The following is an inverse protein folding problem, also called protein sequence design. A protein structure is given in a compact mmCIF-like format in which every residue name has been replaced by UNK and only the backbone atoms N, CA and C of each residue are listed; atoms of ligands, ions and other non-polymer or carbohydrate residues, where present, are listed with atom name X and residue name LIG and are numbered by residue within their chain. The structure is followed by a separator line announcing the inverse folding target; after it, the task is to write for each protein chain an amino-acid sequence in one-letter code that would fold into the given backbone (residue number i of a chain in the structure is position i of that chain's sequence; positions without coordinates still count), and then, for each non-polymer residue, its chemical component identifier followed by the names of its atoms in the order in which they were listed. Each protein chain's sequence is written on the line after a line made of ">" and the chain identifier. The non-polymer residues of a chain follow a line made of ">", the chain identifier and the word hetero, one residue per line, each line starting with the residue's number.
data_IF_079118395933
#
_entry.id   IF_079118395933
#
_cell.length_a   1.000
_cell.length_b   1.000
_cell.length_c   1.000
_cell.angle_alpha   90.00
_cell.angle_beta   90.00
_cell.angle_gamma   90.00
#
_symmetry.space_group_name_H-M   'P 1'
#
loop_
_entity.id
_entity.type
_entity.pdbx_description
1 polymer ?
#
# COMPACT_ATOMS: atom_id res chain seq x y z
N UNK A 1 -3.99 -4.19 11.46
CA UNK A 1 -2.76 -3.41 10.69
C UNK A 1 -2.30 -4.57 9.77
N UNK A 2 -2.43 -6.20 10.38
CA UNK A 2 -1.79 -7.04 8.93
C UNK A 2 -3.19 -7.15 8.55
N UNK A 3 -4.46 -7.69 8.88
CA UNK A 3 -5.50 -8.14 8.13
C UNK A 3 -5.94 -7.51 6.83
N UNK A 4 -6.14 -5.89 6.60
CA UNK A 4 -6.25 -5.03 5.69
C UNK A 4 -5.73 -5.47 4.96
N UNK A 5 -4.28 -5.53 4.91
CA UNK A 5 -3.61 -6.03 3.38
C UNK A 5 -3.80 -7.38 3.10
N UNK A 6 -3.66 -8.55 4.12
CA UNK A 6 -4.21 -9.90 3.51
C UNK A 6 -5.56 -9.71 2.80
N UNK A 7 -6.46 -8.72 3.18
CA UNK A 7 -7.76 -8.71 2.38
C UNK A 7 -8.04 -8.09 0.91
N UNK A 8 -6.86 -7.16 0.95
CA UNK A 8 -6.25 -6.14 -0.27
C UNK A 8 -5.58 -7.74 -1.52
N UNK A 9 -4.94 -8.52 -0.70
CA UNK A 9 -3.83 -9.15 -1.32
C UNK A 9 -5.36 -10.21 -2.11
N UNK A 10 -6.79 -10.85 -1.31
CA UNK A 10 -6.85 -11.92 -1.24
C UNK A 10 -7.91 -11.38 -2.91
N UNK A 11 -8.39 -9.75 -2.87
CA UNK A 11 -9.08 -9.09 -3.76
C UNK A 11 -8.51 -8.85 -4.99
N UNK A 12 -7.24 -8.69 -5.16
CA UNK A 12 -6.59 -8.26 -6.41
C UNK A 12 -5.34 -8.97 -7.26
N UNK A 13 -5.69 -10.53 -6.04
CA UNK A 13 -4.43 -11.57 -6.84
C UNK A 13 -5.21 -12.41 -7.44
N UNK A 14 -6.60 -12.76 -7.11
CA UNK A 14 -7.38 -14.28 -7.25
C UNK A 14 -6.80 -15.62 -6.63
N UNK A 15 -6.29 -14.95 -5.44
CA UNK A 15 -5.11 -16.12 -4.70
C UNK A 15 -6.65 -16.71 -3.56
N UNK A 16 -6.45 -17.77 -3.50
CA UNK A 16 -7.64 -18.73 -2.80
C UNK A 16 -6.62 -18.40 -1.38
N UNK A 17 -6.99 -17.70 -0.08
CA UNK A 17 -5.94 -17.63 0.70
C UNK A 17 -6.13 -18.63 1.57
N UNK A 18 -7.10 -19.21 1.63
CA UNK A 18 -7.39 -20.56 2.27
C UNK A 18 -6.64 -21.47 2.20
N UNK A 19 -5.80 -21.17 0.95
CA UNK A 19 -4.67 -22.23 0.70
C UNK A 19 -3.14 -21.69 0.98
N UNK A 20 -3.40 -20.74 1.62
CA UNK A 20 -1.70 -20.45 1.75
C UNK A 20 -1.46 -20.59 2.97
N UNK A 21 -0.12 -21.07 3.71
CA UNK A 21 0.54 -21.77 5.01
C UNK A 21 1.10 -20.32 5.64
N UNK A 22 0.44 -19.61 6.18
CA UNK A 22 0.75 -18.39 7.11
C UNK A 22 2.12 -18.17 7.99
N UNK A 23 2.15 -19.11 8.82
CA UNK A 23 3.80 -19.28 8.66
C UNK A 23 4.91 -19.69 7.91
N UNK A 24 4.25 -19.75 6.95
CA UNK A 24 5.55 -20.15 6.36
C UNK A 24 5.69 -19.01 4.99
N UNK A 25 4.97 -17.73 5.37
CA UNK A 25 5.08 -16.27 4.49
C UNK A 25 6.44 -16.36 4.92
N UNK A 26 7.39 -15.34 3.81
CA UNK A 26 8.08 -14.50 3.55
C UNK A 26 7.96 -13.10 3.38
N UNK A 27 8.38 -12.29 4.38
CA UNK A 27 8.53 -10.50 3.96
C UNK A 27 10.29 -10.37 3.70
N UNK A 28 10.26 -9.78 2.52
CA UNK A 28 11.74 -9.50 2.22
C UNK A 28 11.24 -7.58 1.93
N UNK A 29 11.78 -6.64 2.47
CA UNK A 29 11.95 -5.33 2.50
C UNK A 29 13.08 -5.44 1.32
N UNK A 30 12.69 -4.85 -0.13
CA UNK A 30 13.13 -4.56 -1.51
C UNK A 30 13.94 -3.37 -1.23
N UNK A 31 12.95 -2.11 -1.07
CA UNK A 31 13.24 -0.94 -1.08
C UNK A 31 12.71 0.14 -0.03
N UNK A 32 13.98 0.76 0.58
CA UNK A 32 13.05 2.12 1.40
C UNK A 32 13.45 3.72 0.78
N UNK A 33 12.53 3.73 0.53
CA UNK A 33 13.00 5.06 -0.34
C UNK A 33 12.33 6.39 -0.49
N UNK A 34 12.70 7.53 -0.38
CA UNK A 34 11.53 8.61 -0.22
C UNK A 34 10.47 8.50 -1.37
N UNK A 35 9.01 8.72 -1.16
CA UNK A 35 7.93 8.85 -1.56
C UNK A 35 8.38 9.37 -3.21
N UNK A 36 8.43 9.34 -3.61
CA UNK A 36 8.52 9.85 -5.12
C UNK A 36 7.61 11.41 -5.52
N UNK A 37 7.48 12.05 -6.40
CA UNK A 37 7.06 13.51 -5.78
C UNK A 37 5.34 13.01 -6.61
N UNK A 38 5.71 12.37 -8.19
CA UNK A 38 4.61 12.27 -8.50
C UNK A 38 3.38 11.26 -8.01
N UNK A 39 3.99 10.39 -7.24
CA UNK A 39 3.39 9.22 -5.75
C UNK A 39 2.66 10.12 -5.13
N UNK A 40 3.27 10.97 -4.39
CA UNK A 40 2.90 12.12 -3.13
C UNK A 40 1.77 12.92 -4.08
N UNK A 41 1.92 13.34 -5.44
CA UNK A 41 1.19 14.25 -6.05
C UNK A 41 -0.68 13.43 -6.24
N UNK A 42 0.10 12.08 -6.63
CA UNK A 42 -1.43 11.47 -6.27
C UNK A 42 -2.15 10.91 -5.55
N UNK A 43 -1.76 10.64 -4.46
CA UNK A 43 -2.51 10.43 -3.11
C UNK A 43 -2.69 11.87 -2.47
N UNK A 44 -2.03 12.66 -2.60
CA UNK A 44 -2.73 14.39 -2.08
C UNK A 44 -3.89 14.73 -2.84
N UNK A 45 -4.13 14.20 -4.23
CA UNK A 45 -4.64 14.16 -5.00
C UNK A 45 -6.10 13.90 -4.57
N UNK A 46 -5.70 12.25 -4.08
CA UNK A 46 -7.16 11.28 -3.91
C UNK A 46 -7.53 11.68 -2.49
N UNK A 47 -6.91 11.94 -1.47
CA UNK A 47 -7.23 12.89 0.03
C UNK A 47 -8.37 14.01 -0.16
N UNK A 48 -7.64 14.69 -1.12
CA UNK A 48 -8.53 15.99 -1.38
C UNK A 48 -9.57 16.34 -1.78
N UNK A 49 -9.79 15.48 -3.04
CA UNK A 49 -10.97 14.58 -3.73
C UNK A 49 -12.01 14.05 -2.98
N UNK A 50 -11.61 13.13 -2.24
CA UNK A 50 -11.89 12.58 -0.88
C UNK A 50 -12.36 13.07 -0.18
N UNK A 51 -11.75 14.74 0.80
CA UNK A 51 -12.54 14.94 1.66
C UNK A 51 -13.05 16.48 0.94
N UNK A 52 -13.17 16.57 0.34
CA UNK A 52 -13.78 17.84 -0.69
C UNK A 52 -15.48 16.92 -1.24
N UNK A 53 -15.48 16.12 -1.19
CA UNK A 53 -16.80 15.04 -1.57
C UNK A 53 -17.38 15.05 -0.21
N UNK A 54 -16.48 14.72 0.69
CA UNK A 54 -17.47 15.00 2.13
C UNK A 54 -17.84 15.93 3.06
N UNK A 55 -17.12 17.27 2.80
CA UNK A 55 -17.30 18.61 3.06
C UNK A 55 -17.89 19.31 2.14
N UNK A 56 -17.98 18.99 1.25
CA UNK A 56 -18.48 20.01 0.16
C UNK A 56 -17.15 21.01 -0.46
N UNK A 57 -16.48 21.33 0.13
CA UNK A 57 -15.10 21.88 0.16
C UNK A 57 -13.97 21.00 0.93
N UNK A 58 -12.72 21.43 0.26
CA UNK A 58 -11.47 20.61 1.08
C UNK A 58 -11.50 21.33 2.48
N UNK A 59 -10.81 20.80 3.11
CA UNK A 59 -10.40 21.55 4.74
C UNK A 59 -9.28 22.46 4.52
N UNK A 60 -8.24 21.46 3.58
CA UNK A 60 -7.02 22.08 3.17
C UNK A 60 -6.63 22.39 1.66
N UNK A 61 -6.03 23.17 1.51
CA UNK A 61 -5.64 23.33 0.12
C UNK A 61 -4.58 21.71 -0.22
N UNK A 62 -4.75 21.81 -1.96
CA UNK A 62 -3.70 21.02 -2.55
C UNK A 62 -2.29 20.84 -1.81
N UNK A 63 -1.67 21.83 -1.60
CA UNK A 63 -0.52 22.13 -1.10
C UNK A 63 -0.49 21.25 0.19
N UNK A 64 -1.15 21.54 0.70
CA UNK A 64 -1.19 21.04 2.51
C UNK A 64 -0.93 19.70 2.36
N UNK A 65 -2.29 18.97 1.65
CA UNK A 65 -2.14 17.48 1.32
C UNK A 65 -0.97 16.68 0.71
N UNK A 66 -0.16 17.92 -0.29
CA UNK A 66 1.23 17.05 -1.03
C UNK A 66 2.20 17.10 0.15
N UNK A 67 2.87 18.22 0.78
CA UNK A 67 3.27 18.54 1.76
C UNK A 67 3.56 16.97 2.67
N UNK A 68 2.19 16.96 3.60
CA UNK A 68 2.01 15.61 4.09
C UNK A 68 2.75 14.44 3.78
N UNK A 69 2.76 14.19 2.46
CA UNK A 69 3.30 12.97 1.88
C UNK A 69 4.76 13.15 1.54
N UNK A 70 5.06 14.66 0.96
CA UNK A 70 6.80 14.62 0.23
C UNK A 70 7.90 15.47 1.18
N UNK A 71 7.32 16.41 2.10
CA UNK A 71 8.04 17.06 2.98
C UNK A 71 8.50 17.01 3.92
N UNK A 72 7.39 15.80 4.66
CA UNK A 72 7.60 15.35 6.20
C UNK A 72 8.58 14.21 5.72
N UNK A 73 9.70 14.04 5.13
CA UNK A 73 10.47 12.86 5.01
C UNK A 73 9.58 11.29 4.55
N UNK A 74 8.41 11.35 4.67
CA UNK A 74 7.50 10.12 4.06
C UNK A 74 8.56 9.53 3.48
N UNK A 75 8.31 8.17 3.35
CA UNK A 75 9.29 6.85 3.10
C UNK A 75 8.32 5.90 2.26
N UNK A 76 7.95 5.42 1.18
CA UNK A 76 7.42 4.26 0.52
C UNK A 76 9.11 2.80 0.80
N UNK A 77 7.90 2.27 1.13
CA UNK A 77 8.64 0.57 1.62
C UNK A 77 7.87 0.03 0.47
N UNK A 78 8.83 -0.70 -0.05
CA UNK A 78 8.31 -1.30 -1.47
C UNK A 78 8.87 -3.12 -0.57
N UNK A 79 7.89 -3.62 -0.65
CA UNK A 79 8.04 -5.59 0.31
C UNK A 79 7.50 -6.20 -0.70
N UNK A 80 7.99 -7.38 -0.72
CA UNK A 80 8.24 -8.73 -1.34
C UNK A 80 7.42 -10.15 -0.50
N UNK A 81 6.09 -10.35 -0.54
CA UNK A 81 5.66 -11.24 -0.14
C UNK A 81 5.73 -12.76 -0.78
N UNK A 82 6.08 -13.64 -0.33
CA UNK A 82 6.41 -15.28 -0.65
C UNK A 82 5.45 -15.99 -0.14
N UNK A 83 4.37 -16.35 -0.44
CA UNK A 83 3.35 -17.34 -0.40
C UNK A 83 3.44 -18.35 -0.43
N UNK A 84 3.71 -19.52 0.36
CA UNK A 84 3.66 -21.24 0.17
C UNK A 84 2.27 -21.57 -0.12
N UNK A 85 1.74 -22.14 -1.35
CA UNK A 85 0.22 -23.19 -0.62
C UNK A 85 0.55 -24.50 -0.40
N UNK A 86 -1.37 -25.31 -0.50
CA UNK A 86 -0.68 -26.45 0.15
C UNK A 86 0.18 -27.05 -0.80
N UNK A 87 0.26 -27.01 -1.61
CA UNK A 87 0.91 -27.94 -3.38
C UNK A 87 2.75 -27.47 -3.15
N UNK A 88 2.67 -26.68 -2.19
CA UNK A 88 3.99 -26.21 -1.97
C UNK A 88 4.78 -25.62 -2.86
N UNK A 89 3.89 -24.58 -3.70
CA UNK A 89 3.77 -23.45 -4.79
C UNK A 89 4.27 -22.51 -4.24
N UNK A 90 5.15 -21.64 -5.07
CA UNK A 90 5.65 -19.96 -4.79
C UNK A 90 4.55 -19.19 -5.30
N UNK A 91 3.83 -18.20 -4.49
CA UNK A 91 3.38 -17.41 -5.41
C UNK A 91 4.06 -15.78 -4.76
N UNK A 92 4.45 -14.84 -5.69
CA UNK A 92 5.15 -13.67 -5.48
C UNK A 92 4.40 -12.63 -5.31
N UNK A 93 4.10 -11.60 -4.50
CA UNK A 93 3.58 -10.03 -4.71
C UNK A 93 3.97 -8.94 -4.08
N UNK A 94 4.03 -7.97 -4.72
CA UNK A 94 4.89 -6.77 -4.66
C UNK A 94 3.90 -5.80 -3.69
N UNK A 95 4.15 -4.81 -3.17
CA UNK A 95 3.44 -3.85 -2.10
C UNK A 95 4.22 -2.89 -2.08
N UNK A 96 4.18 -1.18 -2.22
CA UNK A 96 4.47 -0.04 -2.05
C UNK A 96 3.78 -0.61 -0.27
N UNK A 97 4.35 -0.43 0.81
CA UNK A 97 4.02 -0.18 2.29
C UNK A 97 3.93 1.38 2.50
N UNK A 98 3.68 2.25 2.86
CA UNK A 98 2.90 3.24 3.26
C UNK A 98 2.54 3.84 4.58
#
# INVERSE_FOLDING_TARGET
>A
MESSLFDAIKNDLNIDVATIIKDKTKVEILDISPVSKVYAESLARMDYEKDKAKNKVAILDKKSYFDSYYENQVKSIVAKYTYINKDKEKIFSLHPAS
#
